data_IF_768547213708
#
_entry.id   IF_768547213708
#
_cell.length_a   1.000
_cell.length_b   1.000
_cell.length_c   1.000
_cell.angle_alpha   90.00
_cell.angle_beta   90.00
_cell.angle_gamma   90.00
#
_symmetry.space_group_name_H-M   'P 1'
#
loop_
_entity.id
_entity.type
_entity.pdbx_description
1 polymer ?
#
# COMPACT_ATOMS: atom_id res chain seq x y z
N UNK A 1 -4.58 -16.83 -35.39
CA UNK A 1 -5.01 -15.45 -35.02
C UNK A 1 -4.45 -15.21 -33.74
N UNK A 2 -3.47 -14.41 -33.77
CA UNK A 2 -2.93 -13.42 -32.43
C UNK A 2 -3.82 -12.70 -32.42
N UNK A 3 -4.35 -12.65 -30.89
CA UNK A 3 -4.89 -11.43 -30.19
C UNK A 3 -3.99 -10.23 -30.67
N UNK A 4 -4.05 -9.47 -31.20
CA UNK A 4 -3.62 -8.16 -31.27
C UNK A 4 -4.51 -7.37 -29.89
N UNK A 5 -3.02 -7.28 -29.32
CA UNK A 5 -2.89 -6.94 -27.86
C UNK A 5 -2.86 -5.31 -28.68
N UNK A 6 -4.44 -4.99 -27.81
CA UNK A 6 -4.58 -3.03 -28.08
C UNK A 6 -3.97 -2.74 -26.63
N UNK A 7 -2.62 -1.89 -27.18
CA UNK A 7 -2.02 -1.38 -25.98
C UNK A 7 -2.84 -0.10 -25.32
N UNK A 8 -2.88 -0.37 -24.18
CA UNK A 8 -3.89 0.81 -23.33
C UNK A 8 -2.84 1.49 -23.30
N UNK A 9 -3.33 2.79 -23.08
CA UNK A 9 -2.92 4.04 -23.22
C UNK A 9 -2.28 4.47 -21.56
N UNK A 10 -3.08 4.12 -20.85
CA UNK A 10 -3.19 4.19 -19.74
C UNK A 10 -1.95 3.57 -18.81
N UNK A 11 -1.83 2.42 -19.20
CA UNK A 11 -0.37 1.13 -18.86
C UNK A 11 0.76 2.09 -19.20
N UNK A 12 1.36 2.63 -20.25
CA UNK A 12 2.22 3.44 -20.74
C UNK A 12 2.35 4.76 -19.91
N UNK A 13 1.37 5.56 -19.87
CA UNK A 13 1.25 6.96 -19.35
C UNK A 13 1.86 6.98 -17.90
N UNK A 14 1.37 5.42 -17.32
CA UNK A 14 1.63 5.42 -15.91
C UNK A 14 3.29 4.83 -15.75
N UNK A 15 3.44 4.24 -16.62
CA UNK A 15 5.23 3.91 -16.80
C UNK A 15 5.83 5.08 -17.02
N UNK A 16 5.87 6.31 -17.73
CA UNK A 16 6.27 7.11 -18.40
C UNK A 16 6.19 7.99 -17.19
N UNK A 17 5.58 8.21 -16.36
CA UNK A 17 5.03 9.39 -15.13
C UNK A 17 5.72 8.82 -14.36
N UNK A 18 5.38 7.72 -13.76
CA UNK A 18 5.65 7.24 -12.57
C UNK A 18 6.41 5.49 -12.05
N UNK A 19 6.86 5.51 -11.18
CA UNK A 19 7.90 4.32 -10.94
C UNK A 19 7.22 3.59 -9.30
N UNK A 20 7.11 2.49 -9.39
CA UNK A 20 7.17 1.89 -8.36
C UNK A 20 8.48 1.20 -7.83
N UNK A 21 9.07 1.73 -6.84
CA UNK A 21 10.20 0.73 -6.24
C UNK A 21 9.67 0.25 -4.53
N UNK A 22 10.66 -1.27 -4.62
CA UNK A 22 10.39 -1.85 -3.24
C UNK A 22 11.18 -1.20 -2.26
N UNK A 23 11.29 -0.56 -1.35
CA UNK A 23 11.96 0.07 -0.04
C UNK A 23 12.65 -1.66 0.43
N UNK A 24 13.68 -1.65 -0.10
CA UNK A 24 14.41 -2.99 0.11
C UNK A 24 16.06 -2.63 0.52
N UNK A 25 16.35 -1.81 0.84
CA UNK A 25 17.47 -0.76 1.23
C UNK A 25 17.05 -0.02 2.60
N UNK A 26 18.08 0.52 3.77
CA UNK A 26 17.59 1.38 4.49
C UNK A 26 17.55 2.79 3.91
N UNK A 27 18.21 3.28 3.13
CA UNK A 27 17.99 4.74 2.31
C UNK A 27 16.44 4.93 2.05
N UNK A 28 15.77 3.94 1.09
CA UNK A 28 14.67 3.36 1.02
C UNK A 28 13.34 3.34 1.42
N UNK A 29 13.99 2.99 2.62
CA UNK A 29 12.72 2.74 4.20
C UNK A 29 12.70 4.37 4.84
N UNK A 30 14.23 5.06 4.75
CA UNK A 30 14.11 6.34 5.53
C UNK A 30 13.27 7.29 4.74
N UNK A 31 13.35 7.10 3.29
CA UNK A 31 12.54 7.55 2.69
C UNK A 31 10.67 7.96 2.44
N UNK A 32 10.16 6.44 2.91
CA UNK A 32 9.37 5.86 2.99
C UNK A 32 8.57 6.68 4.99
N UNK A 33 9.79 6.46 5.77
CA UNK A 33 9.66 7.45 6.91
C UNK A 33 9.14 8.66 7.00
N UNK A 34 10.05 9.06 6.22
CA UNK A 34 9.78 10.80 5.49
C UNK A 34 8.70 11.45 5.21
N UNK A 35 8.70 10.33 3.97
CA UNK A 35 6.97 10.61 2.97
C UNK A 35 5.61 10.19 4.22
N UNK A 36 5.89 9.80 4.98
CA UNK A 36 4.82 9.49 6.01
C UNK A 36 4.87 10.85 7.18
N UNK A 37 5.70 11.18 7.86
CA UNK A 37 5.86 11.98 8.37
C UNK A 37 5.60 13.23 7.85
N UNK A 38 5.49 13.76 6.45
CA UNK A 38 5.04 14.67 5.51
C UNK A 38 3.52 14.64 5.49
N UNK A 39 2.79 13.13 5.19
CA UNK A 39 1.55 13.06 5.10
C UNK A 39 0.52 13.19 6.01
N UNK A 40 0.91 12.38 7.05
CA UNK A 40 0.55 11.81 8.25
C UNK A 40 0.84 12.88 9.65
N UNK A 41 1.71 13.24 10.00
CA UNK A 41 1.78 14.92 11.01
C UNK A 41 1.86 16.03 10.66
N UNK A 42 2.65 16.08 9.05
CA UNK A 42 2.33 18.06 8.25
C UNK A 42 0.98 18.53 7.81
N UNK A 43 0.85 17.29 6.89
CA UNK A 43 -0.67 17.05 6.10
C UNK A 43 -2.31 17.82 6.54
N UNK A 44 -1.95 16.22 7.04
CA UNK A 44 -3.58 15.32 7.77
C UNK A 44 -3.45 15.54 8.98
N UNK A 45 -2.10 16.31 10.02
CA UNK A 45 -2.22 16.09 11.55
C UNK A 45 -2.25 15.02 12.39
N UNK A 46 -3.04 13.98 11.83
CA UNK A 46 -3.27 12.61 12.09
C UNK A 46 -2.35 11.91 13.35
N UNK A 47 -0.73 12.43 13.46
CA UNK A 47 -0.08 12.11 14.33
C UNK A 47 1.15 13.30 14.71
N UNK A 48 1.34 13.52 16.04
CA UNK A 48 1.92 14.32 16.31
C UNK A 48 3.59 14.56 16.54
N UNK A 49 3.64 15.90 15.36
CA UNK A 49 4.58 16.48 14.73
C UNK A 49 5.81 15.81 15.61
N UNK A 50 5.68 16.44 17.72
CA UNK A 50 6.75 16.33 18.27
C UNK A 50 7.18 15.12 18.52
N UNK A 51 6.32 14.12 18.18
CA UNK A 51 6.73 12.40 18.38
C UNK A 51 7.93 11.64 17.55
N UNK A 52 8.00 12.66 16.83
CA UNK A 52 8.99 12.49 15.80
C UNK A 52 10.29 14.04 15.21
N UNK A 53 10.80 14.05 15.97
CA UNK A 53 12.21 15.27 16.32
C UNK A 53 12.54 15.06 14.69
N UNK A 54 13.23 13.47 14.06
CA UNK A 54 14.14 13.54 13.06
C UNK A 54 13.19 13.59 12.07
N UNK A 55 11.78 14.13 11.53
CA UNK A 55 11.18 14.43 10.86
C UNK A 55 10.87 12.43 9.95
N UNK A 56 10.94 11.62 10.92
CA UNK A 56 10.19 10.30 10.12
C UNK A 56 9.32 9.37 10.75
N UNK A 57 7.95 9.30 10.10
CA UNK A 57 6.83 8.73 10.80
C UNK A 57 7.49 7.19 11.03
N UNK A 58 7.49 6.96 12.74
CA UNK A 58 7.38 5.07 12.72
C UNK A 58 6.72 4.82 13.60
N UNK A 59 6.58 3.45 13.55
CA UNK A 59 5.40 2.87 15.01
C UNK A 59 6.23 0.95 15.11
N UNK A 60 5.44 0.92 16.15
CA UNK A 60 5.97 -0.26 16.80
C UNK A 60 5.82 -1.77 15.63
N UNK A 61 5.21 -1.38 14.49
CA UNK A 61 4.38 -2.49 13.33
C UNK A 61 6.00 -2.18 12.21
N UNK A 62 6.42 -1.35 12.16
CA UNK A 62 6.98 -1.14 10.96
C UNK A 62 8.38 -1.94 11.00
N UNK A 63 8.89 -2.86 11.99
CA UNK A 63 9.84 -4.32 12.23
C UNK A 63 9.43 -5.40 11.09
N UNK A 64 8.00 -5.60 11.01
CA UNK A 64 7.65 -6.55 10.04
C UNK A 64 7.48 -6.20 9.09
N UNK A 65 7.54 -4.77 8.53
CA UNK A 65 7.01 -4.39 7.13
C UNK A 65 7.52 -4.31 6.03
N UNK A 66 6.96 -4.74 4.95
CA UNK A 66 7.55 -4.75 3.08
C UNK A 66 6.98 -2.91 2.96
N UNK A 67 7.57 -2.30 2.54
CA UNK A 67 6.90 -0.77 1.54
C UNK A 67 7.34 -0.87 0.43
N UNK A 68 5.99 -0.13 -0.22
CA UNK A 68 6.28 -0.07 -2.03
C UNK A 68 6.30 1.64 -1.71
N UNK A 69 7.46 2.08 -2.49
CA UNK A 69 7.21 4.06 -2.73
C UNK A 69 7.01 3.95 -4.20
N UNK A 70 5.91 5.10 -4.47
CA UNK A 70 5.77 5.83 -5.77
C UNK A 70 6.79 6.95 -5.89
N UNK A 71 7.60 6.69 -6.91
CA UNK A 71 8.22 7.79 -7.76
C UNK A 71 7.53 8.40 -9.35
N UNK A 72 7.82 9.77 -8.67
CA UNK A 72 7.84 10.83 -9.80
C UNK A 72 8.79 10.22 -10.93
N UNK A 73 8.78 10.29 -12.06
CA UNK A 73 9.53 10.11 -12.85
C UNK A 73 10.93 11.34 -13.08
N UNK A 74 9.70 12.54 -13.41
CA UNK A 74 10.32 13.79 -14.05
C UNK A 74 11.35 14.57 -13.03
N UNK A 75 10.20 14.45 -11.78
CA UNK A 75 11.11 15.23 -10.87
C UNK A 75 12.26 13.90 -10.41
N UNK A 76 12.19 12.61 -10.42
CA UNK A 76 13.42 11.83 -9.90
C UNK A 76 12.64 11.31 -7.98
N UNK A 77 11.67 12.09 -7.61
CA UNK A 77 11.26 12.07 -6.08
C UNK A 77 10.09 11.00 -5.94
N UNK A 78 9.91 10.84 -4.44
CA UNK A 78 9.20 10.02 -4.24
C UNK A 78 7.75 10.79 -3.60
N UNK A 79 6.63 10.14 -4.01
CA UNK A 79 5.49 11.00 -3.82
C UNK A 79 4.36 10.43 -3.90
N UNK A 80 4.32 8.62 -3.20
CA UNK A 80 3.74 8.33 -2.20
C UNK A 80 4.51 7.07 -1.82
N UNK A 81 3.99 6.18 -1.08
CA UNK A 81 4.21 5.09 -0.22
C UNK A 81 2.88 3.87 0.40
N UNK A 82 2.69 3.00 0.06
CA UNK A 82 1.95 1.75 0.88
C UNK A 82 2.88 0.83 1.49
N UNK A 83 2.21 0.43 3.11
CA UNK A 83 3.16 -0.63 3.88
C UNK A 83 2.26 -1.90 3.94
N UNK A 84 2.64 -3.23 3.83
CA UNK A 84 2.19 -4.44 4.26
C UNK A 84 2.68 -4.80 4.81
N UNK A 85 2.44 -4.97 6.16
CA UNK A 85 2.38 -5.31 7.38
C UNK A 85 2.99 -6.68 7.34
N UNK A 86 3.35 -7.87 7.72
CA UNK A 86 3.69 -9.25 7.52
C UNK A 86 3.37 -9.70 9.13
N UNK A 87 2.95 -10.80 9.20
CA UNK A 87 2.74 -11.40 10.45
C UNK A 87 4.43 -11.77 10.95
N UNK A 88 4.68 -11.58 12.66
CA UNK A 88 5.93 -12.00 13.14
C UNK A 88 5.97 -13.14 13.38
N UNK A 89 7.07 -14.28 12.42
CA UNK A 89 7.76 -15.06 12.61
C UNK A 89 7.94 -16.09 14.34
N UNK A 90 8.80 -14.79 14.62
CA UNK A 90 9.40 -14.97 16.26
C UNK A 90 7.88 -14.99 17.34
N UNK A 91 6.58 -14.59 17.01
CA UNK A 91 5.41 -14.17 17.71
C UNK A 91 4.51 -14.20 16.65
N UNK A 92 4.13 -15.42 16.79
CA UNK A 92 2.71 -15.60 15.69
C UNK A 92 1.59 -15.15 16.11
N UNK A 93 1.17 -15.26 17.21
CA UNK A 93 0.14 -14.82 18.25
C UNK A 93 0.27 -12.81 17.85
N UNK A 94 1.09 -12.34 17.71
CA UNK A 94 1.23 -10.86 17.86
C UNK A 94 0.17 -10.08 16.75
N UNK A 95 -0.81 -9.34 17.42
CA UNK A 95 -1.79 -8.35 16.53
C UNK A 95 -1.77 -7.85 15.57
N UNK A 96 -2.28 -7.75 14.21
CA UNK A 96 -1.90 -6.74 13.57
C UNK A 96 -2.93 -5.40 14.00
N UNK A 97 -2.56 -4.23 13.60
CA UNK A 97 -3.14 -3.21 14.08
C UNK A 97 -5.50 -3.49 14.18
N UNK A 98 -5.15 -3.70 12.58
CA UNK A 98 -6.60 -3.92 12.42
C UNK A 98 -7.63 -4.46 13.20
N UNK A 99 -7.06 -5.45 14.08
CA UNK A 99 -7.45 -6.82 14.75
C UNK A 99 -7.85 -5.67 16.36
N UNK A 100 -7.91 -4.74 16.37
CA UNK A 100 -8.44 -4.00 17.70
C UNK A 100 -9.89 -3.15 17.44
N UNK A 101 -10.23 -3.35 16.07
CA UNK A 101 -11.36 -2.84 15.51
C UNK A 101 -12.55 -3.71 15.10
N UNK A 102 -12.07 -5.37 15.37
CA UNK A 102 -13.01 -6.46 14.93
C UNK A 102 -13.83 -6.53 16.75
N UNK A 103 -13.45 -5.72 17.91
CA UNK A 103 -14.04 -6.61 19.03
C UNK A 103 -15.58 -6.47 18.58
N UNK A 104 -16.55 -7.31 19.49
CA UNK A 104 -17.74 -7.21 19.49
C UNK A 104 -18.69 -7.53 17.67
N UNK A 105 -17.64 -7.09 16.72
CA UNK A 105 -18.40 -7.50 15.37
C UNK A 105 -18.52 -8.89 15.25
N UNK A 106 -19.90 -9.02 14.91
CA UNK A 106 -19.89 -10.46 14.10
C UNK A 106 -19.53 -10.55 12.91
N UNK A 107 -17.88 -11.00 12.72
CA UNK A 107 -16.89 -11.85 11.58
C UNK A 107 -18.41 -13.11 10.33
N UNK A 108 -18.46 -12.80 9.06
CA UNK A 108 -18.94 -13.94 8.47
C UNK A 108 -17.56 -14.78 7.94
N UNK A 109 -16.74 -15.09 9.05
CA UNK A 109 -15.20 -15.62 8.61
C UNK A 109 -14.89 -16.07 10.81
N UNK A 110 -14.45 -17.33 10.03
CA UNK A 110 -13.65 -17.32 11.41
C UNK A 110 -11.88 -16.68 11.32
N UNK A 111 -11.58 -15.59 11.96
CA UNK A 111 -10.20 -15.08 11.38
C UNK A 111 -8.77 -15.79 12.13
N UNK A 112 -9.34 -16.81 13.55
CA UNK A 112 -8.52 -17.65 14.42
C UNK A 112 -8.17 -18.92 13.29
N UNK A 113 -9.32 -19.19 12.65
CA UNK A 113 -9.38 -19.96 11.54
C UNK A 113 -7.72 -19.89 10.19
N UNK A 114 -7.88 -18.81 10.24
CA UNK A 114 -6.44 -18.71 9.27
C UNK A 114 -5.65 -18.25 9.75
N UNK A 115 -4.63 -18.96 8.97
CA UNK A 115 -3.52 -18.99 9.44
C UNK A 115 -2.39 -17.42 9.26
N UNK A 116 -1.81 -17.23 10.59
CA UNK A 116 -1.28 -16.15 10.51
C UNK A 116 -0.29 -15.39 9.53
N UNK A 117 0.41 -16.63 8.99
CA UNK A 117 1.64 -16.59 8.19
C UNK A 117 1.01 -15.90 6.97
N UNK A 118 -0.56 -16.38 6.17
CA UNK A 118 -1.01 -16.07 5.33
C UNK A 118 -2.43 -15.27 5.03
N UNK A 119 -1.99 -14.12 6.22
CA UNK A 119 -2.31 -12.92 6.47
C UNK A 119 -1.57 -11.82 6.34
N UNK A 120 -2.04 -10.31 5.91
CA UNK A 120 -0.85 -9.26 6.48
C UNK A 120 -2.24 -8.40 6.27
N UNK A 121 -1.73 -7.24 6.96
CA UNK A 121 -2.87 -5.58 6.95
C UNK A 121 -1.53 -4.43 5.85
N UNK A 122 -2.00 -4.22 4.94
CA UNK A 122 -2.26 -2.99 4.06
C UNK A 122 -2.52 -1.86 4.51
N UNK A 123 -1.39 -0.93 4.97
CA UNK A 123 -1.73 0.22 5.76
C UNK A 123 -0.65 1.06 5.34
N UNK A 124 -0.60 2.57 5.80
CA UNK A 124 -0.01 3.61 5.49
C UNK A 124 0.00 3.94 4.37
N UNK A 125 -1.01 3.77 3.56
CA UNK A 125 -1.36 4.64 2.05
C UNK A 125 -1.44 6.05 2.05
N UNK A 126 0.36 6.93 2.05
CA UNK A 126 0.35 7.82 2.06
C UNK A 126 0.68 8.45 0.14
N UNK A 127 0.25 9.30 0.07
CA UNK A 127 0.68 10.51 -1.40
C UNK A 127 0.24 12.08 -0.99
N UNK A 128 1.83 12.69 -1.30
CA UNK A 128 1.74 13.92 -0.95
C UNK A 128 0.82 14.58 -2.06
N UNK A 129 -0.06 15.89 -0.99
CA UNK A 129 -0.77 16.51 -1.37
C UNK A 129 -0.81 17.20 -2.74
N UNK A 130 0.34 17.47 -3.57
CA UNK A 130 0.41 17.73 -4.72
C UNK A 130 -0.02 16.23 -5.98
N UNK A 131 0.14 15.46 -5.18
CA UNK A 131 -0.41 14.18 -6.14
C UNK A 131 -1.37 13.65 -5.85
N UNK A 132 -2.53 14.66 -5.30
CA UNK A 132 -3.76 14.34 -4.78
C UNK A 132 -4.66 15.01 -5.80
N UNK A 133 -6.04 14.76 -5.45
CA UNK A 133 -7.22 15.41 -6.35
C UNK A 133 -7.87 16.02 -5.65
N UNK A 134 -6.89 17.77 -5.66
CA UNK A 134 -7.45 18.53 -4.67
C UNK A 134 -9.07 19.35 -5.57
N UNK A 135 -10.09 19.11 -3.96
CA UNK A 135 -11.22 19.94 -4.84
C UNK A 135 -11.61 21.41 -4.24
N UNK A 136 -11.34 21.99 -5.37
CA UNK A 136 -11.22 23.79 -4.79
C UNK A 136 -10.33 24.22 -4.53
N UNK A 137 -8.96 23.89 -5.21
CA UNK A 137 -7.68 24.67 -5.04
C UNK A 137 -7.68 26.04 -5.11
N UNK A 138 -8.62 27.07 -4.27
CA UNK A 138 -8.01 28.24 -4.13
C UNK A 138 -6.90 28.44 -3.20
N UNK A 139 -5.62 28.74 -3.68
CA UNK A 139 -4.92 29.05 -2.99
C UNK A 139 -3.23 28.64 -2.22
N UNK A 140 -3.33 27.24 -3.14
CA UNK A 140 -1.84 26.65 -2.98
C UNK A 140 -1.11 26.38 -4.04
N UNK A 141 -0.46 27.08 -4.57
CA UNK A 141 0.83 27.23 -5.65
C UNK A 141 1.48 26.12 -5.49
N UNK A 142 1.51 24.70 -5.86
CA UNK A 142 2.50 24.14 -5.40
C UNK A 142 3.20 24.20 -6.80
N UNK A 143 4.85 24.35 -6.49
CA UNK A 143 5.65 24.36 -7.40
C UNK A 143 5.74 23.18 -8.42
N UNK A 144 5.20 22.01 -8.14
CA UNK A 144 5.20 20.93 -9.05
C UNK A 144 4.41 20.79 -9.89
N UNK A 145 4.98 21.30 -11.57
CA UNK A 145 3.95 21.49 -12.59
C UNK A 145 3.80 20.32 -13.42
N UNK A 146 2.96 19.59 -12.87
CA UNK A 146 2.27 18.22 -13.79
C UNK A 146 1.77 18.49 -15.36
N UNK A 147 1.77 17.78 -15.86
CA UNK A 147 1.42 17.40 -17.35
C UNK A 147 0.23 17.24 -17.32
N UNK A 148 -0.72 17.17 -18.11
CA UNK A 148 -2.11 16.81 -18.56
C UNK A 148 -2.10 15.11 -18.28
N UNK A 149 -1.42 14.72 -19.03
CA UNK A 149 -1.41 13.03 -18.53
C UNK A 149 -1.03 13.00 -17.63
N UNK A 150 -0.22 13.27 -16.61
CA UNK A 150 0.28 13.30 -14.61
C UNK A 150 -1.11 13.77 -14.49
N UNK A 151 -1.73 15.02 -14.74
CA UNK A 151 -3.35 15.27 -13.82
C UNK A 151 -3.77 14.00 -13.87
N UNK A 152 -4.24 13.54 -15.41
CA UNK A 152 -5.74 12.39 -15.77
C UNK A 152 -5.17 11.07 -14.90
N UNK A 153 -3.52 10.96 -14.34
CA UNK A 153 -3.10 10.25 -13.46
C UNK A 153 -3.21 10.02 -12.36
N UNK A 154 -3.64 11.14 -11.48
CA UNK A 154 -3.64 11.24 -9.74
C UNK A 154 -4.49 10.58 -9.01
N UNK A 155 -6.01 10.34 -9.82
CA UNK A 155 -6.77 9.33 -9.41
C UNK A 155 -6.54 7.74 -9.34
N UNK A 156 -5.39 7.50 -10.05
CA UNK A 156 -5.14 6.16 -10.00
C UNK A 156 -4.06 6.09 -9.33
N UNK A 157 -3.27 6.97 -8.86
CA UNK A 157 -2.02 5.95 -7.68
C UNK A 157 -2.75 5.45 -6.76
N UNK A 158 -3.37 5.60 -5.84
CA UNK A 158 -3.90 4.72 -4.96
C UNK A 158 -3.88 3.14 -5.51
N UNK A 159 -4.43 3.03 -6.91
CA UNK A 159 -5.11 1.93 -7.53
C UNK A 159 -3.11 1.30 -7.74
N UNK A 160 -2.30 2.26 -8.03
CA UNK A 160 -0.85 1.74 -8.25
C UNK A 160 -0.21 0.86 -7.02
N UNK A 161 -0.55 1.81 -5.84
CA UNK A 161 -0.12 1.57 -4.92
C UNK A 161 -0.53 0.33 -4.41
N UNK A 162 -1.77 -0.16 -3.82
CA UNK A 162 -2.42 -0.81 -4.04
C UNK A 162 -2.65 -2.42 -4.84
N UNK A 163 -2.04 -2.31 -6.05
CA UNK A 163 -1.73 -3.15 -7.08
C UNK A 163 -0.27 -3.47 -6.85
N UNK A 164 1.09 -2.87 -6.17
CA UNK A 164 1.73 -3.38 -5.81
C UNK A 164 1.51 -3.98 -4.16
N UNK A 165 0.73 -3.49 -3.53
CA UNK A 165 0.96 -4.35 -1.98
C UNK A 165 0.20 -5.77 -2.64
N UNK A 166 -0.50 -5.68 -3.35
CA UNK A 166 -1.24 -7.14 -3.93
C UNK A 166 -0.27 -8.17 -4.59
N UNK A 167 0.57 -7.07 -5.19
CA UNK A 167 1.55 -8.06 -5.58
C UNK A 167 2.67 -8.95 -4.59
N UNK A 168 3.12 -7.64 -3.91
CA UNK A 168 3.77 -7.96 -2.27
C UNK A 168 2.89 -9.37 -1.67
N UNK A 169 1.77 -9.27 -1.94
CA UNK A 169 1.00 -10.76 -1.06
C UNK A 169 1.40 -11.75 -1.50
N UNK A 170 0.99 -11.57 -2.84
CA UNK A 170 0.27 -12.87 -3.92
C UNK A 170 2.08 -13.39 -4.11
N UNK A 171 3.08 -12.93 -4.15
CA UNK A 171 4.52 -13.49 -4.38
C UNK A 171 4.90 -13.71 -2.57
N UNK A 172 4.46 -13.54 -1.63
CA UNK A 172 4.62 -13.76 -0.56
C UNK A 172 3.74 -14.89 0.46
N UNK A 173 2.49 -15.23 -1.11
CA UNK A 173 1.66 -16.71 -0.41
C UNK A 173 0.62 -16.29 0.86
N UNK A 174 0.50 -14.96 0.55
CA UNK A 174 -0.57 -14.58 1.43
C UNK A 174 -1.95 -14.79 0.89
N UNK A 175 -2.65 -15.41 1.63
CA UNK A 175 -4.07 -15.81 1.22
C UNK A 175 -5.59 -14.44 1.21
N UNK A 176 -4.91 -13.72 2.51
CA UNK A 176 -5.95 -12.66 3.09
C UNK A 176 -5.06 -10.94 3.58
N UNK A 177 -5.37 -10.10 2.98
CA UNK A 177 -4.99 -9.12 3.40
C UNK A 177 -6.29 -8.26 3.70
N UNK A 178 -5.77 -7.39 4.88
CA UNK A 178 -6.74 -6.56 5.51
C UNK A 178 -6.74 -5.35 5.38
N UNK A 179 -7.13 -4.21 5.69
CA UNK A 179 -6.79 -2.88 5.43
C UNK A 179 -8.01 -1.60 6.36
N UNK A 180 -7.49 -1.10 7.02
CA UNK A 180 -8.64 -0.28 8.03
C UNK A 180 -8.90 0.89 7.17
N UNK A 181 -9.58 1.57 6.80
CA UNK A 181 -9.36 2.62 5.31
C UNK A 181 -10.82 2.81 5.14
N UNK A 182 -10.99 3.98 4.35
CA UNK A 182 -12.28 5.07 4.46
C UNK A 182 -13.30 4.22 3.35
N UNK A 183 -14.70 3.92 3.75
CA UNK A 183 -15.40 3.38 2.31
C UNK A 183 -15.47 3.89 0.98
N UNK A 184 -14.98 5.23 1.15
CA UNK A 184 -14.68 5.72 -0.53
C UNK A 184 -13.93 5.52 -1.19
N UNK A 185 -12.68 5.05 -0.81
CA UNK A 185 -11.24 4.49 -1.09
C UNK A 185 -11.55 3.00 -1.53
N UNK A 186 -12.43 2.15 -1.06
CA UNK A 186 -12.62 0.83 -0.62
C UNK A 186 -13.74 0.99 -2.09
N UNK A 187 -14.61 1.10 -2.57
CA UNK A 187 -15.70 1.74 -3.65
C UNK A 187 -14.45 2.36 -4.64
N UNK A 188 -13.88 3.23 -4.54
CA UNK A 188 -12.99 3.72 -5.62
C UNK A 188 -12.14 2.51 -5.98
N UNK A 189 -11.40 1.64 -5.78
CA UNK A 189 -10.54 0.77 -5.82
C UNK A 189 -11.37 -0.48 -6.17
N UNK A 190 -12.72 -0.69 -6.04
CA UNK A 190 -13.76 -1.76 -6.48
C UNK A 190 -13.84 -1.43 -7.74
N UNK A 191 -13.77 0.15 -8.49
CA UNK A 191 -14.09 0.11 -9.90
C UNK A 191 -12.98 -0.51 -10.67
N UNK A 192 -12.42 -0.37 -10.05
CA UNK A 192 -10.53 -1.06 -10.56
C UNK A 192 -10.66 -2.72 -11.30
N UNK A 193 -11.50 -3.31 -10.23
CA UNK A 193 -11.25 -4.56 -10.20
C UNK A 193 -11.00 -5.56 -8.64
N UNK A 194 -10.27 -4.61 -7.84
CA UNK A 194 -9.81 -5.24 -6.53
C UNK A 194 -11.13 -4.99 -5.36
N UNK A 195 -11.71 -5.98 -4.98
CA UNK A 195 -13.00 -6.41 -4.27
C UNK A 195 -12.32 -6.37 -2.78
N UNK A 196 -12.77 -5.15 -2.15
CA UNK A 196 -13.20 -5.19 -0.40
C UNK A 196 -14.55 -5.68 0.68
N UNK A 197 -14.40 -6.89 1.18
CA UNK A 197 -15.31 -7.27 2.01
C UNK A 197 -14.78 -6.16 3.23
N UNK A 198 -16.38 -5.55 3.52
CA UNK A 198 -16.25 -5.06 4.77
C UNK A 198 -16.71 -5.98 5.67
N UNK A 199 -15.48 -6.06 7.07
CA UNK A 199 -16.01 -7.30 8.22
C UNK A 199 -16.01 -6.51 9.29
N UNK A 200 -16.20 -5.48 9.45
CA UNK A 200 -16.83 -4.91 11.32
C UNK A 200 -17.33 -3.21 10.44
N UNK A 201 -18.15 -2.72 11.30
CA UNK A 201 -18.95 -1.84 11.13
C UNK A 201 -17.88 -0.27 10.84
N UNK A 202 -18.17 1.07 10.54
CA UNK A 202 -17.70 1.91 10.39
C UNK A 202 -17.65 2.30 12.16
N UNK A 203 -16.23 3.00 11.94
CA UNK A 203 -15.97 3.94 13.32
C UNK A 203 -15.10 4.97 12.91
N UNK A 204 -15.04 5.79 14.01
CA UNK A 204 -14.97 6.87 14.07
C UNK A 204 -13.51 7.14 14.24
N UNK A 205 -12.23 6.45 13.08
CA UNK A 205 -10.44 6.95 13.45
C UNK A 205 -9.80 7.14 12.79
N UNK A 206 -9.80 8.91 12.49
CA UNK A 206 -9.40 9.44 11.38
C UNK A 206 -10.36 9.30 10.40
N UNK A 207 -11.41 9.77 10.55
CA UNK A 207 -12.68 10.07 9.69
C UNK A 207 -13.37 8.28 9.82
N UNK A 208 -14.19 8.55 9.38
CA UNK A 208 -14.92 7.08 9.12
C UNK A 208 -14.68 5.89 8.25
N UNK A 209 -14.02 5.00 8.76
CA UNK A 209 -12.84 3.89 8.72
C UNK A 209 -13.57 2.43 9.25
N UNK A 210 -13.70 1.68 8.28
CA UNK A 210 -13.92 0.28 8.75
C UNK A 210 -12.44 -0.18 8.16
N UNK A 211 -12.74 -1.95 8.97
CA UNK A 211 -11.63 -2.82 8.47
C UNK A 211 -12.19 -3.82 7.16
N UNK A 212 -11.49 -3.82 6.33
CA UNK A 212 -11.90 -4.62 5.38
C UNK A 212 -11.28 -5.64 4.34
N UNK A 213 -11.42 -7.18 4.09
CA UNK A 213 -10.66 -7.86 4.05
C UNK A 213 -10.34 -8.25 2.75
N UNK A 214 -9.35 -8.40 1.91
CA UNK A 214 -8.92 -8.26 0.49
C UNK A 214 -8.66 -9.82 -0.15
N UNK A 215 -8.86 -10.87 -1.06
CA UNK A 215 -8.37 -11.63 -1.43
C UNK A 215 -7.25 -11.23 -2.15
N UNK A 216 -6.16 -11.53 -2.38
CA UNK A 216 -5.28 -11.28 -3.06
C UNK A 216 -5.29 -12.11 -4.33
N UNK A 217 -5.73 -12.89 -4.43
CA UNK A 217 -6.18 -14.19 -5.44
C UNK A 217 -7.48 -13.47 -6.06
N UNK A 218 -8.13 -13.04 -5.85
CA UNK A 218 -9.62 -12.60 -6.26
C UNK A 218 -9.68 -10.79 -6.92
N UNK A 219 -8.93 -10.69 -8.11
CA UNK A 219 -8.97 -9.32 -8.59
C UNK A 219 -9.15 -9.75 -9.78
N UNK A 220 -10.14 -8.83 -10.32
CA UNK A 220 -11.01 -8.89 -11.10
C UNK A 220 -10.34 -7.32 -12.16
N UNK A 221 -9.27 -7.43 -12.82
CA UNK A 221 -9.10 -6.29 -12.97
C UNK A 221 -8.92 -5.84 -14.52
N UNK A 222 -9.92 -4.63 -15.07
CA UNK A 222 -9.67 -4.75 -16.57
C UNK A 222 -8.65 -4.85 -17.34
N UNK A 223 -8.95 -4.75 -18.58
CA UNK A 223 -7.48 -5.09 -19.11
C UNK A 223 -6.35 -4.16 -19.40
N UNK A 224 -6.49 -2.96 -19.15
CA UNK A 224 -5.74 -1.97 -18.97
C UNK A 224 -4.91 -1.82 -17.41
N UNK A 225 -5.61 -2.37 -16.72
CA UNK A 225 -5.18 -2.70 -15.13
C UNK A 225 -4.58 -3.50 -15.13
N UNK A 226 -4.55 -4.60 -15.60
CA UNK A 226 -3.86 -6.05 -15.53
C UNK A 226 -2.54 -5.67 -16.31
N UNK A 227 -2.75 -5.20 -17.21
CA UNK A 227 -1.16 -4.90 -17.94
C UNK A 227 -0.24 -3.72 -16.94
N UNK A 228 -0.80 -3.09 -15.91
CA UNK A 228 -0.32 -2.23 -15.07
C UNK A 228 0.40 -3.50 -13.96
N UNK A 229 -0.86 -4.15 -13.25
CA UNK A 229 -0.72 -5.04 -12.59
C UNK A 229 0.68 -5.87 -13.18
N UNK A 230 0.69 -6.55 -13.97
CA UNK A 230 1.49 -7.32 -14.73
C UNK A 230 2.84 -7.16 -14.60
N UNK A 231 2.95 -5.69 -14.98
CA UNK A 231 4.35 -4.94 -15.24
C UNK A 231 4.77 -4.75 -13.77
N UNK A 232 3.97 -3.99 -12.80
CA UNK A 232 4.27 -3.99 -11.43
C UNK A 232 4.82 -5.22 -10.55
N UNK A 233 4.41 -6.61 -11.18
CA UNK A 233 4.48 -7.56 -10.82
C UNK A 233 5.55 -8.00 -10.94
N UNK A 234 6.10 -8.07 -11.86
CA UNK A 234 7.77 -8.18 -12.93
C UNK A 234 8.38 -7.53 -12.46
N UNK A 235 8.39 -5.97 -12.13
CA UNK A 235 9.38 -5.06 -11.54
C UNK A 235 9.74 -5.69 -9.79
N UNK A 236 8.65 -5.79 -9.30
CA UNK A 236 8.97 -6.12 -8.22
C UNK A 236 9.43 -8.04 -7.56
N UNK A 237 9.38 -8.43 -8.33
CA UNK A 237 9.52 -9.74 -8.28
C UNK A 237 11.22 -10.44 -7.76
N UNK A 238 12.21 -9.72 -8.47
CA UNK A 238 13.49 -10.23 -7.72
C UNK A 238 13.45 -8.91 -6.72
N UNK A 239 13.22 -7.91 -6.61
CA UNK A 239 13.94 -7.36 -5.11
C UNK A 239 13.08 -7.90 -4.21
N UNK A 240 11.32 -8.56 -4.33
CA UNK A 240 10.80 -9.16 -3.08
C UNK A 240 11.73 -10.54 -2.83
N UNK A 241 12.16 -11.32 -3.89
CA UNK A 241 12.81 -12.28 -3.43
C UNK A 241 13.88 -12.25 -2.81
N UNK A 242 14.69 -11.26 -3.16
CA UNK A 242 15.84 -11.06 -2.15
C UNK A 242 15.84 -10.50 -0.77
N UNK A 243 14.49 -9.64 -0.75
CA UNK A 243 14.03 -9.38 0.68
C UNK A 243 13.09 -10.25 1.42
N UNK A 244 12.35 -11.33 0.67
CA UNK A 244 11.82 -12.45 1.55
C UNK A 244 13.26 -13.43 2.26
N UNK A 245 14.16 -13.80 1.09
CA UNK A 245 15.25 -14.42 1.40
C UNK A 245 16.26 -13.64 2.65
N UNK A 246 16.11 -12.51 2.70
CA UNK A 246 16.75 -12.20 3.75
C UNK A 246 15.41 -12.09 5.29
N UNK A 247 14.67 -12.19 5.20
CA UNK A 247 13.57 -12.52 5.97
C UNK A 247 13.63 -13.63 6.86
N UNK A 248 13.79 -14.87 6.19
CA UNK A 248 14.19 -15.92 6.25
C UNK A 248 14.99 -16.42 6.65
N UNK A 249 16.40 -15.24 6.32
CA UNK A 249 17.39 -15.59 7.22
C UNK A 249 17.92 -14.82 8.33
N UNK A 250 17.08 -14.05 8.62
CA UNK A 250 16.71 -13.32 9.84
C UNK A 250 15.94 -14.32 10.77
N UNK A 251 15.25 -14.91 10.16
CA UNK A 251 14.30 -16.15 11.10
C UNK A 251 15.27 -17.23 11.51
N UNK A 252 15.73 -17.46 10.71
CA UNK A 252 17.14 -18.46 10.85
C UNK A 252 17.70 -18.52 11.55
N UNK A 253 18.82 -17.50 11.83
CA UNK A 253 19.57 -16.85 12.29
C UNK A 253 19.65 -16.98 13.92
N UNK A 254 18.28 -16.98 14.50
CA UNK A 254 18.26 -16.96 16.05
C UNK A 254 17.31 -17.74 16.00
N UNK A 255 17.30 -19.20 15.49
CA UNK A 255 16.83 -20.79 16.25
C UNK A 255 18.05 -21.35 16.57
N UNK A 256 19.18 -20.80 16.69
CA UNK A 256 20.16 -21.38 17.18
C UNK A 256 20.78 -20.89 18.40
N UNK A 257 20.39 -19.92 18.94
CA UNK A 257 20.78 -19.42 19.89
C UNK A 257 19.66 -19.64 21.85
#
# INVERSE_FOLDING_TARGET
>A
MESLVVHSPFQDYFQQSFQIVLADTNQLVEEVFRLRYRVYCEELNYENCEAFPDGMERDAYDRRAVYCLLKHRASNSFVGCVRVLLSDPKQLEAKFPFEQFLDGSSLNFDLHALSRQAICEVSRLAIISEFRRQKGAVGRTSDVQLTEVERFLLPSLPLGLYLAATSVALELGIDNAFAMMEGRLARHLQRFGLYFQQVAPLTDYHGMRAPFRILPSNVNLREEHCQLFQRLSSDLRVPLRSLALRYQSASLLYTVG
#
